data_IF_140449141925
#
_entry.id   IF_140449141925
#
_cell.length_a   1.000
_cell.length_b   1.000
_cell.length_c   1.000
_cell.angle_alpha   90.00
_cell.angle_beta   90.00
_cell.angle_gamma   90.00
#
_symmetry.space_group_name_H-M   'P 1'
#
loop_
_entity.id
_entity.type
_entity.pdbx_description
1 polymer ?
#
# COMPACT_ATOMS: atom_id res chain seq x y z
N UNK A 1 14.25 10.87 12.24
CA UNK A 1 12.74 10.32 13.17
C UNK A 1 13.34 8.69 13.40
N UNK A 2 13.66 7.47 12.55
CA UNK A 2 13.52 6.40 13.09
C UNK A 2 15.32 6.20 13.79
N UNK A 3 16.17 7.27 13.41
CA UNK A 3 17.47 6.92 13.69
C UNK A 3 17.48 7.13 14.69
N UNK A 4 15.94 8.24 15.75
CA UNK A 4 16.28 8.61 16.99
C UNK A 4 15.78 8.11 18.12
N UNK A 5 14.35 7.12 17.30
CA UNK A 5 13.88 6.11 17.93
C UNK A 5 13.30 5.34 17.03
N UNK A 6 13.20 3.69 17.21
CA UNK A 6 13.40 2.58 16.66
C UNK A 6 10.75 2.29 17.26
N UNK A 7 10.79 3.09 18.30
CA UNK A 7 9.39 2.47 18.77
C UNK A 7 8.55 3.60 18.28
N UNK A 8 8.94 4.67 17.29
CA UNK A 8 7.98 5.71 16.36
C UNK A 8 7.90 4.55 15.19
N UNK A 9 5.74 4.22 14.83
CA UNK A 9 5.72 4.13 14.09
C UNK A 9 5.67 5.29 12.65
N UNK A 10 6.53 4.84 11.16
CA UNK A 10 6.63 6.15 10.66
C UNK A 10 5.60 5.25 9.15
N UNK A 11 4.31 6.49 8.87
CA UNK A 11 3.09 6.21 8.15
C UNK A 11 3.97 7.08 6.89
N UNK A 12 3.34 6.60 5.89
CA UNK A 12 3.42 7.69 4.48
C UNK A 12 2.63 7.41 3.51
N UNK A 13 2.33 8.45 3.32
CA UNK A 13 0.45 8.38 2.15
C UNK A 13 1.91 8.76 0.87
N UNK A 14 1.87 7.78 0.00
CA UNK A 14 2.61 7.81 -1.19
C UNK A 14 1.27 7.70 -2.10
N UNK A 15 0.46 7.99 -2.39
CA UNK A 15 -0.80 8.19 -3.40
C UNK A 15 0.04 9.03 -4.61
N UNK A 16 0.28 10.05 -4.17
CA UNK A 16 1.05 11.62 -5.46
C UNK A 16 2.16 10.81 -5.64
N UNK A 17 3.07 9.78 -4.99
CA UNK A 17 4.52 9.31 -5.26
C UNK A 17 4.84 8.24 -6.09
N UNK A 18 4.04 7.00 -5.32
CA UNK A 18 4.01 5.27 -6.03
C UNK A 18 3.55 5.61 -7.76
N UNK A 19 4.83 4.75 -7.92
CA UNK A 19 4.97 4.59 -9.40
C UNK A 19 5.34 5.95 -10.19
N UNK A 20 5.83 7.00 -9.46
CA UNK A 20 6.71 8.38 -9.98
C UNK A 20 7.77 8.45 -9.82
N UNK A 21 8.58 8.38 -8.74
CA UNK A 21 9.73 8.31 -8.01
C UNK A 21 9.56 6.72 -7.59
N UNK A 22 10.93 6.24 -7.57
CA UNK A 22 11.18 5.39 -6.65
C UNK A 22 10.99 5.49 -5.32
N UNK A 23 10.84 4.20 -5.18
CA UNK A 23 9.97 4.16 -3.31
C UNK A 23 10.99 2.69 -2.56
N UNK A 24 11.83 2.66 -2.03
CA UNK A 24 12.32 1.77 -1.45
C UNK A 24 12.00 1.37 0.10
N UNK A 25 10.95 1.15 0.86
CA UNK A 25 10.73 1.01 1.91
C UNK A 25 11.45 1.00 3.30
N UNK A 26 12.65 0.02 2.70
CA UNK A 26 13.47 -0.24 3.48
C UNK A 26 14.59 0.52 3.63
N UNK A 27 14.66 0.90 2.89
CA UNK A 27 15.92 2.31 2.77
C UNK A 27 15.23 3.76 3.21
N UNK A 28 13.93 3.87 3.16
CA UNK A 28 12.88 4.83 3.57
C UNK A 28 12.46 4.94 4.59
N UNK A 29 12.80 3.74 5.51
CA UNK A 29 12.47 3.38 6.65
C UNK A 29 11.24 3.12 7.17
N UNK A 30 10.54 2.89 6.07
CA UNK A 30 9.15 3.23 6.43
C UNK A 30 7.84 1.64 7.21
N UNK A 31 7.50 2.17 7.71
CA UNK A 31 6.75 1.25 8.76
C UNK A 31 5.06 0.59 7.82
N UNK A 32 4.50 1.71 7.18
CA UNK A 32 3.41 1.65 6.97
C UNK A 32 3.35 2.58 5.49
N UNK A 33 2.59 2.01 4.47
CA UNK A 33 2.43 2.98 3.22
C UNK A 33 0.71 3.05 2.89
N UNK A 34 0.38 3.92 2.27
CA UNK A 34 -0.43 3.90 1.22
C UNK A 34 -0.96 4.56 0.10
N UNK A 35 -1.41 3.84 -1.03
CA UNK A 35 -1.73 4.32 -2.28
C UNK A 35 -2.92 3.94 -3.23
N UNK A 36 -3.15 4.63 -4.13
CA UNK A 36 -4.83 4.57 -4.69
C UNK A 36 -4.20 4.50 -5.83
N UNK A 37 -4.89 3.38 -6.95
CA UNK A 37 -4.98 3.29 -8.50
C UNK A 37 -5.32 4.05 -9.15
N UNK A 38 -6.02 4.73 -8.43
CA UNK A 38 -6.74 6.21 -9.82
C UNK A 38 -5.35 7.02 -9.95
N UNK A 39 -4.73 7.13 -9.08
CA UNK A 39 -3.72 8.28 -9.13
C UNK A 39 -2.56 7.93 -10.05
N UNK A 40 -2.10 6.85 -10.46
CA UNK A 40 -1.57 5.95 -11.32
C UNK A 40 -2.40 5.23 -12.53
N UNK A 41 -3.44 6.20 -13.38
CA UNK A 41 -4.49 5.42 -14.45
C UNK A 41 -4.98 4.25 -14.03
N UNK A 42 -4.79 3.86 -13.23
CA UNK A 42 -5.56 2.44 -12.73
C UNK A 42 -6.86 2.63 -11.93
N UNK A 43 -7.96 1.49 -11.67
CA UNK A 43 -9.60 1.76 -11.61
C UNK A 43 -9.74 2.05 -10.09
N UNK A 44 -10.87 2.64 -10.55
CA UNK A 44 -11.37 3.88 -8.93
C UNK A 44 -11.71 3.02 -7.97
N UNK A 45 -11.30 2.88 -6.77
CA UNK A 45 -12.10 2.17 -5.86
C UNK A 45 -11.12 0.95 -5.17
N UNK A 46 -10.07 0.97 -5.68
CA UNK A 46 -8.82 0.18 -5.60
C UNK A 46 -7.78 0.84 -4.73
N UNK A 47 -6.53 0.23 -4.14
CA UNK A 47 -5.68 0.66 -3.50
C UNK A 47 -5.01 -0.65 -2.76
N UNK A 48 -3.90 0.06 -2.10
CA UNK A 48 -2.91 -0.41 -1.04
C UNK A 48 -2.75 -0.01 -0.28
N UNK A 49 -2.49 -0.95 0.93
CA UNK A 49 -1.98 -0.74 2.72
C UNK A 49 -0.48 -1.50 2.55
N UNK A 50 0.69 -1.04 2.23
CA UNK A 50 2.02 -2.18 2.72
C UNK A 50 2.03 -1.58 4.31
N UNK A 51 2.30 -2.68 4.84
CA UNK A 51 2.19 -2.71 6.28
C UNK A 51 3.57 -3.51 6.76
N UNK A 52 4.44 -3.27 7.40
CA UNK A 52 6.02 -3.61 7.46
C UNK A 52 5.71 -5.30 8.15
N UNK A 53 6.71 -6.05 7.92
CA UNK A 53 6.53 -7.60 8.49
C UNK A 53 6.42 -7.30 9.90
N UNK A 54 5.51 -7.89 11.16
CA UNK A 54 5.81 -8.12 12.95
C UNK A 54 5.17 -7.02 12.86
N UNK A 55 4.57 -6.30 12.05
CA UNK A 55 3.54 -4.96 12.67
C UNK A 55 1.81 -5.55 12.49
N UNK A 56 1.16 -5.49 13.55
CA UNK A 56 -0.17 -5.62 13.86
C UNK A 56 -0.61 -4.30 13.86
N UNK A 57 -1.92 -5.01 12.82
CA UNK A 57 -2.87 -3.56 12.81
C UNK A 57 -4.42 -3.85 12.98
N UNK A 58 -5.14 -3.41 13.56
CA UNK A 58 -6.07 -3.94 14.17
C UNK A 58 -7.15 -3.62 12.42
N UNK A 59 -7.47 -4.68 12.32
CA UNK A 59 -8.73 -4.49 11.09
C UNK A 59 -9.60 -3.14 11.23
N UNK A 60 -10.02 -2.30 10.32
CA UNK A 60 -11.02 -1.21 10.60
C UNK A 60 -12.29 -2.37 10.19
N UNK A 61 -12.41 -2.97 9.08
CA UNK A 61 -13.56 -3.41 8.69
C UNK A 61 -13.30 -5.32 9.37
N UNK A 62 -14.05 -5.78 9.79
CA UNK A 62 -13.97 -7.35 10.27
C UNK A 62 -14.56 -8.05 9.47
N UNK A 63 -14.88 -8.87 9.52
CA UNK A 63 -15.50 -10.55 8.77
C UNK A 63 -15.00 -11.43 8.43
N UNK A 64 -14.70 -12.14 7.13
CA UNK A 64 -14.52 -13.33 6.31
C UNK A 64 -13.37 -13.57 6.28
N UNK A 65 -12.47 -12.67 7.09
CA UNK A 65 -10.86 -12.96 7.27
C UNK A 65 -10.15 -12.40 5.97
N UNK A 66 -10.75 -11.81 5.10
CA UNK A 66 -10.02 -11.81 3.67
C UNK A 66 -8.13 -11.05 4.03
N UNK A 67 -7.96 -10.44 3.25
CA UNK A 67 -6.54 -10.12 3.07
C UNK A 67 -5.78 -10.09 4.75
N UNK A 68 -5.71 -11.61 5.19
CA UNK A 68 -5.24 -12.10 6.26
C UNK A 68 -5.96 -11.36 7.36
N UNK A 69 -6.92 -11.58 7.49
CA UNK A 69 -7.56 -10.45 8.42
C UNK A 69 -7.45 -8.57 8.78
N UNK A 70 -6.54 -8.69 7.83
CA UNK A 70 -6.28 -6.95 7.42
C UNK A 70 -7.68 -6.03 7.51
N UNK A 71 -8.55 -6.53 6.68
CA UNK A 71 -9.43 -6.30 6.06
C UNK A 71 -10.10 -7.08 5.37
N UNK A 72 -11.60 -6.88 5.59
CA UNK A 72 -12.55 -8.07 5.53
C UNK A 72 -13.55 -7.46 4.11
N UNK A 73 -14.11 -8.51 3.35
CA UNK A 73 -14.67 -8.46 2.89
C UNK A 73 -14.17 -8.77 1.04
N UNK A 74 -15.42 -9.63 0.28
CA UNK A 74 -14.63 -10.21 -0.90
C UNK A 74 -14.01 -9.39 -1.63
N UNK A 75 -12.72 -9.77 -2.01
CA UNK A 75 -11.57 -9.00 -2.55
C UNK A 75 -12.26 -8.52 -4.23
N UNK A 76 -11.78 -7.34 -4.83
CA UNK A 76 -12.27 -6.66 -5.43
C UNK A 76 -11.40 -7.21 -7.18
N UNK A 77 -11.35 -8.71 -7.44
CA UNK A 77 -10.69 -9.07 -8.42
C UNK A 77 -10.22 -8.25 -9.74
N UNK A 78 -11.50 -7.87 -10.16
CA UNK A 78 -11.16 -7.15 -11.60
C UNK A 78 -10.40 -5.81 -11.33
N UNK A 79 -10.62 -5.58 -10.22
CA UNK A 79 -9.80 -3.54 -9.92
C UNK A 79 -8.36 -3.60 -9.33
N UNK A 80 -8.28 -5.22 -8.68
CA UNK A 80 -6.83 -5.14 -8.58
C UNK A 80 -5.98 -5.38 -9.80
N UNK A 81 -6.28 -6.64 -10.49
CA UNK A 81 -6.10 -6.66 -11.62
C UNK A 81 -5.21 -5.84 -12.35
N UNK A 82 -6.41 -4.63 -12.36
CA UNK A 82 -6.52 -3.49 -13.25
C UNK A 82 -5.29 -2.73 -12.75
N UNK A 83 -5.17 -2.69 -11.55
CA UNK A 83 -4.33 -1.74 -10.47
C UNK A 83 -2.51 -2.53 -10.89
N UNK A 84 -2.29 -3.84 -10.35
CA UNK A 84 -1.12 -4.51 -11.07
C UNK A 84 -0.72 -3.82 -12.00
N UNK A 85 -2.01 -4.20 -12.95
CA UNK A 85 -1.18 -3.69 -14.63
C UNK A 85 -0.70 -2.25 -14.84
N UNK A 86 -1.47 -1.32 -14.31
CA UNK A 86 -1.46 0.11 -13.95
C UNK A 86 0.13 0.38 -13.17
N UNK A 87 0.11 -0.50 -12.46
CA UNK A 87 1.72 -0.01 -11.45
C UNK A 87 2.58 -0.48 -12.17
N UNK A 88 2.60 -1.68 -12.55
CA UNK A 88 3.40 -2.40 -13.82
C UNK A 88 3.74 -1.52 -14.73
N UNK A 89 2.98 -0.74 -15.51
CA UNK A 89 3.57 0.00 -16.96
C UNK A 89 4.15 1.52 -15.88
N UNK A 90 3.46 1.82 -15.11
CA UNK A 90 4.31 3.45 -14.37
C UNK A 90 5.44 3.07 -13.79
N UNK A 91 5.88 1.93 -13.23
CA UNK A 91 7.49 1.58 -12.87
C UNK A 91 8.10 0.98 -13.92
N UNK A 92 7.61 0.72 -15.29
CA UNK A 92 8.55 0.59 -16.47
C UNK A 92 8.76 1.82 -17.30
N UNK A 93 8.21 2.96 -16.76
CA UNK A 93 8.96 4.24 -17.22
C UNK A 93 9.30 5.47 -16.19
N UNK A 94 9.72 4.91 -15.32
CA UNK A 94 10.38 5.24 -14.27
C UNK A 94 12.19 5.24 -14.39
#
# INVERSE_FOLDING_TARGET
MKEKSTRVKFHVDAVQSYGKIPIDVEKCKIDLLSTSGHKLHGPRGVGFAYIKKGLVANPLISGGGQERNFRSGTENLPAIAGFAMASKIMHENL
#
